data_IF_864669195506
#
_entry.id   IF_864669195506
#
_cell.length_a   1.000
_cell.length_b   1.000
_cell.length_c   1.000
_cell.angle_alpha   90.00
_cell.angle_beta   90.00
_cell.angle_gamma   90.00
#
_symmetry.space_group_name_H-M   'P 1'
#
loop_
_entity.id
_entity.type
_entity.pdbx_description
1 polymer ?
#
# COMPACT_ATOMS: atom_id res chain seq x y z
N UNK A 1 -17.65 -34.28 -21.35
CA UNK A 1 -16.41 -34.49 -20.92
C UNK A 1 -16.49 -32.40 -20.38
N UNK A 2 -17.24 -32.49 -19.13
CA UNK A 2 -16.90 -30.81 -18.86
C UNK A 2 -15.79 -30.48 -18.16
N UNK A 3 -15.58 -29.32 -19.23
CA UNK A 3 -14.02 -28.74 -18.66
C UNK A 3 -14.38 -27.63 -17.59
N UNK A 4 -13.57 -27.96 -16.66
CA UNK A 4 -12.99 -27.21 -15.18
C UNK A 4 -12.71 -26.16 -16.09
N UNK A 5 -13.68 -25.11 -15.69
CA UNK A 5 -13.24 -23.80 -15.66
C UNK A 5 -12.55 -23.43 -14.23
N UNK A 6 -11.27 -22.99 -14.52
CA UNK A 6 -10.51 -22.78 -13.10
C UNK A 6 -10.66 -21.29 -12.97
N UNK A 7 -11.92 -20.70 -12.38
CA UNK A 7 -11.89 -19.73 -11.66
C UNK A 7 -10.66 -19.00 -11.17
N UNK A 8 -9.28 -18.51 -11.50
CA UNK A 8 -8.84 -17.99 -10.60
C UNK A 8 -9.38 -16.91 -9.85
N UNK A 9 -9.81 -17.39 -8.57
CA UNK A 9 -10.43 -16.83 -7.67
C UNK A 9 -9.01 -16.51 -6.33
N UNK A 10 -7.97 -15.84 -6.43
CA UNK A 10 -7.22 -15.82 -6.38
C UNK A 10 -6.77 -14.24 -6.20
N UNK A 11 -7.03 -13.30 -5.33
CA UNK A 11 -6.92 -11.74 -5.27
C UNK A 11 -5.49 -12.10 -5.17
N UNK A 12 -4.77 -10.83 -5.92
CA UNK A 12 -3.53 -10.97 -6.28
C UNK A 12 -2.99 -10.21 -4.38
N UNK A 13 -1.84 -10.70 -4.37
CA UNK A 13 -0.87 -10.12 -3.11
C UNK A 13 -0.32 -9.10 -3.69
N UNK A 14 0.20 -8.13 -3.03
CA UNK A 14 0.54 -6.56 -2.91
C UNK A 14 1.50 -5.90 -1.85
N UNK A 15 2.02 -7.26 -1.31
CA UNK A 15 3.08 -6.52 -0.51
C UNK A 15 3.59 -8.43 0.08
N UNK A 16 4.89 -8.98 0.27
CA UNK A 16 4.75 -9.74 0.92
C UNK A 16 6.73 -10.13 1.52
N UNK A 17 6.84 -10.72 2.37
CA UNK A 17 7.82 -10.93 3.00
C UNK A 17 8.64 -12.22 2.44
N UNK A 18 10.28 -11.78 2.07
CA UNK A 18 10.80 -13.32 1.87
C UNK A 18 12.16 -13.55 2.40
N UNK A 19 12.16 -14.91 3.18
CA UNK A 19 13.34 -15.13 3.75
C UNK A 19 14.07 -15.72 2.92
N UNK A 20 15.67 -14.94 3.64
CA UNK A 20 17.14 -15.45 2.61
C UNK A 20 18.09 -16.36 3.43
N UNK A 21 17.30 -17.31 3.96
CA UNK A 21 17.95 -18.71 4.32
C UNK A 21 18.92 -18.43 5.74
N UNK A 22 19.60 -17.33 6.25
CA UNK A 22 20.11 -16.84 6.99
C UNK A 22 18.93 -15.67 8.17
N UNK A 23 19.77 -16.04 9.67
CA UNK A 23 18.72 -15.46 10.66
C UNK A 23 19.17 -14.10 9.92
N UNK A 24 17.72 -13.26 10.01
CA UNK A 24 17.91 -12.06 10.55
C UNK A 24 17.79 -11.44 8.64
N UNK A 25 17.98 -12.39 7.73
CA UNK A 25 17.78 -12.03 6.09
C UNK A 25 17.00 -12.38 5.92
N UNK A 26 16.65 -11.14 5.12
CA UNK A 26 15.07 -10.95 4.22
C UNK A 26 14.97 -9.97 2.85
N UNK A 27 13.80 -9.96 2.72
CA UNK A 27 13.28 -8.68 2.07
C UNK A 27 12.05 -8.69 2.19
N UNK A 28 11.45 -7.45 2.16
CA UNK A 28 10.22 -6.83 1.98
C UNK A 28 9.75 -6.79 0.54
N UNK A 29 9.05 -6.93 0.01
CA UNK A 29 8.80 -6.59 -1.65
C UNK A 29 7.55 -6.48 -1.86
N UNK A 30 6.97 -5.40 -2.48
CA UNK A 30 6.01 -4.91 -2.85
C UNK A 30 5.45 -5.56 -4.65
N UNK A 31 4.41 -5.57 -4.81
CA UNK A 31 4.10 -6.00 -6.50
C UNK A 31 3.61 -4.71 -7.35
N UNK A 32 4.13 -4.69 -8.35
CA UNK A 32 3.60 -4.45 -9.56
C UNK A 32 2.29 -5.76 -10.76
N UNK A 33 1.37 -5.50 -10.45
CA UNK A 33 0.02 -5.98 -10.84
C UNK A 33 -0.27 -5.67 -12.57
N UNK A 34 -0.19 -6.12 -14.14
CA UNK A 34 -0.87 -5.86 -14.39
C UNK A 34 -2.17 -5.79 -15.11
N UNK A 35 -3.07 -5.19 -15.54
CA UNK A 35 -4.33 -5.16 -16.09
C UNK A 35 -4.84 -4.88 -17.25
N UNK A 36 -5.22 -5.99 -18.08
CA UNK A 36 -5.83 -4.93 -19.35
C UNK A 36 -6.70 -5.48 -19.70
N UNK A 37 -7.48 -3.98 -20.48
CA UNK A 37 -9.26 -4.30 -21.05
C UNK A 37 -8.91 -4.56 -22.28
N UNK A 38 -10.33 -5.32 -22.49
CA UNK A 38 -10.52 -5.65 -24.06
C UNK A 38 -9.66 -4.56 -25.15
N UNK A 39 -9.72 -3.45 -25.34
CA UNK A 39 -9.60 -2.35 -26.16
C UNK A 39 -7.59 -2.41 -25.86
N UNK A 40 -7.11 -3.14 -25.06
CA UNK A 40 -5.65 -2.89 -24.87
C UNK A 40 -5.37 -1.71 -24.27
N UNK A 41 -6.05 -1.04 -23.29
CA UNK A 41 -5.67 -0.54 -22.32
C UNK A 41 -4.86 -1.25 -21.42
N UNK A 42 -4.15 -0.89 -20.54
CA UNK A 42 -3.24 -1.23 -19.72
C UNK A 42 -3.47 -0.16 -18.40
N UNK A 43 -3.52 -1.22 -17.62
CA UNK A 43 -3.33 -0.83 -16.04
C UNK A 43 -3.10 -0.89 -14.83
N UNK A 44 -1.66 -0.68 -14.08
CA UNK A 44 -1.27 -1.58 -13.29
C UNK A 44 -1.47 -0.73 -12.21
N UNK A 45 -1.41 -1.94 -11.05
CA UNK A 45 -1.82 -1.34 -9.50
C UNK A 45 0.16 -1.50 -8.74
N UNK A 46 0.48 -0.35 -9.02
CA UNK A 46 1.90 -0.09 -8.51
C UNK A 46 1.91 -0.11 -6.63
N UNK A 47 1.80 -1.50 -6.03
CA UNK A 47 1.67 -0.94 -4.67
C UNK A 47 2.91 -0.49 -3.92
N UNK A 48 2.94 0.41 -2.64
CA UNK A 48 4.01 0.97 -2.42
C UNK A 48 3.87 0.25 -0.62
N UNK A 49 5.02 0.93 -0.26
CA UNK A 49 5.49 1.06 1.33
C UNK A 49 5.64 2.46 1.42
N UNK A 50 5.45 3.39 2.84
CA UNK A 50 5.80 4.46 2.69
C UNK A 50 6.88 4.72 3.33
N UNK A 51 7.73 3.94 3.57
CA UNK A 51 9.42 3.64 4.14
C UNK A 51 9.90 2.30 3.50
N UNK A 52 11.11 2.81 2.85
CA UNK A 52 12.06 1.81 2.42
C UNK A 52 13.50 2.31 1.32
N UNK A 53 13.82 1.60 0.92
CA UNK A 53 15.59 1.43 0.73
C UNK A 53 15.11 2.53 -0.23
N UNK A 54 16.45 3.53 -0.83
CA UNK A 54 16.58 4.41 -1.80
C UNK A 54 16.26 4.05 -3.00
N UNK A 55 17.21 2.60 -3.45
CA UNK A 55 16.86 2.41 -4.86
C UNK A 55 15.29 1.73 -4.82
N UNK A 56 14.84 1.38 -4.02
CA UNK A 56 13.72 1.23 -4.71
C UNK A 56 12.55 2.46 -4.87
N UNK A 57 12.64 3.56 -4.48
CA UNK A 57 12.00 4.40 -5.06
C UNK A 57 12.57 5.27 -6.07
N UNK A 58 14.32 4.92 -6.40
CA UNK A 58 14.97 5.26 -7.69
C UNK A 58 14.43 4.13 -8.76
N UNK A 59 14.09 2.93 -8.45
CA UNK A 59 13.62 1.63 -9.65
C UNK A 59 11.96 2.46 -9.79
N UNK A 60 11.20 2.73 -9.09
CA UNK A 60 9.80 3.92 -8.79
C UNK A 60 9.31 4.71 -9.34
N UNK A 61 10.91 5.71 -9.97
CA UNK A 61 10.68 6.66 -10.46
C UNK A 61 10.99 6.72 -12.19
N UNK A 62 12.00 5.70 -12.51
CA UNK A 62 12.49 4.91 -13.55
C UNK A 62 11.24 4.05 -14.28
N UNK A 63 10.50 3.76 -13.82
CA UNK A 63 9.28 2.63 -13.85
C UNK A 63 8.26 3.97 -14.64
N UNK A 64 7.76 4.76 -13.54
CA UNK A 64 7.52 5.87 -13.83
C UNK A 64 7.12 7.02 -15.17
N UNK A 65 8.30 6.93 -15.28
CA UNK A 65 8.90 7.43 -16.60
C UNK A 65 8.37 7.13 -17.94
N UNK A 66 7.89 5.44 -17.94
CA UNK A 66 7.24 5.09 -19.26
C UNK A 66 5.76 4.90 -18.97
N UNK A 67 5.11 6.01 -18.26
CA UNK A 67 3.60 5.94 -17.89
C UNK A 67 3.32 6.87 -18.85
N UNK A 68 1.80 6.54 -19.27
CA UNK A 68 1.47 7.91 -19.66
C UNK A 68 0.77 8.81 -18.68
N UNK A 69 -0.13 7.95 -17.79
CA UNK A 69 -0.45 8.63 -16.21
C UNK A 69 -0.51 7.49 -15.01
N UNK A 70 0.29 8.41 -14.18
CA UNK A 70 0.55 8.04 -13.38
C UNK A 70 -0.62 8.96 -11.62
N UNK A 71 -1.14 7.83 -11.35
CA UNK A 71 -2.68 8.20 -10.46
C UNK A 71 -2.46 7.48 -8.69
N UNK A 72 -2.04 9.31 -8.38
CA UNK A 72 -0.80 8.65 -7.13
C UNK A 72 -1.94 9.25 -5.86
N UNK A 73 -1.67 8.34 -4.66
CA UNK A 73 -2.24 8.32 -3.61
C UNK A 73 -1.50 9.28 -2.60
N UNK A 74 -2.28 11.22 -2.04
CA UNK A 74 -1.74 11.77 -1.44
C UNK A 74 -3.18 12.35 -0.86
N UNK A 75 -3.06 12.64 0.34
CA UNK A 75 -4.27 13.72 0.86
C UNK A 75 -3.83 15.25 1.46
N UNK A 76 -3.86 15.77 0.51
CA UNK A 76 -3.29 16.77 1.03
C UNK A 76 -4.19 18.44 0.88
N UNK A 77 -3.73 19.11 1.61
CA UNK A 77 -4.47 20.61 1.96
C UNK A 77 -5.02 21.39 0.48
N UNK A 78 -4.07 21.31 -0.50
CA UNK A 78 -4.69 21.73 -1.76
C UNK A 78 -3.29 21.16 -2.75
N UNK A 79 -3.61 21.04 -4.07
CA UNK A 79 -2.52 20.57 -5.02
C UNK A 79 -1.56 21.73 -5.16
N UNK A 80 -0.74 21.68 -4.21
CA UNK A 80 0.29 22.65 -4.58
C UNK A 80 1.62 21.76 -4.75
N UNK A 81 1.73 22.22 -5.68
CA UNK A 81 3.13 21.72 -6.43
C UNK A 81 4.46 22.04 -5.66
N UNK A 82 4.55 22.02 -4.71
CA UNK A 82 5.82 21.84 -3.72
C UNK A 82 5.37 20.67 -2.50
N UNK A 83 4.87 19.71 -2.73
CA UNK A 83 4.42 18.56 -2.00
C UNK A 83 5.75 18.59 -1.19
N UNK A 84 7.13 18.31 -1.35
CA UNK A 84 8.49 18.25 -0.88
C UNK A 84 8.59 18.62 0.41
N UNK A 85 7.82 20.53 0.68
CA UNK A 85 7.86 21.41 1.45
C UNK A 85 6.73 21.09 2.77
N UNK A 86 6.03 20.15 2.30
CA UNK A 86 4.96 19.99 3.22
C UNK A 86 5.07 18.91 4.10
N UNK A 87 5.94 18.09 3.30
CA UNK A 87 6.37 16.47 3.99
C UNK A 87 7.69 17.24 4.92
N UNK A 88 8.37 17.95 4.73
CA UNK A 88 8.83 18.79 5.57
C UNK A 88 8.44 19.33 7.31
N UNK A 89 7.46 20.19 6.57
CA UNK A 89 6.60 20.98 7.84
C UNK A 89 5.84 20.11 8.53
N UNK A 90 4.87 19.07 8.34
CA UNK A 90 4.37 18.15 8.84
C UNK A 90 5.64 17.19 10.31
N UNK A 91 6.94 17.49 9.76
CA UNK A 91 8.21 16.81 11.04
C UNK A 91 7.76 17.53 12.19
N UNK A 92 6.48 18.74 12.45
CA UNK A 92 6.26 19.47 13.56
C UNK A 92 5.95 18.37 14.83
N UNK A 93 5.07 17.15 14.52
CA UNK A 93 4.41 16.97 15.26
C UNK A 93 5.12 15.28 16.31
N UNK A 94 5.03 15.11 17.01
CA UNK A 94 5.79 13.93 18.14
C UNK A 94 5.49 12.67 16.91
N UNK A 95 4.57 12.57 16.47
CA UNK A 95 3.75 10.95 15.51
C UNK A 95 5.00 11.49 14.38
N UNK A 96 5.50 12.44 13.86
CA UNK A 96 6.46 12.96 12.66
C UNK A 96 7.59 12.47 13.35
N UNK A 97 8.15 13.22 14.10
CA UNK A 97 9.78 12.50 14.78
C UNK A 97 9.72 11.17 15.19
N UNK A 98 8.99 10.25 15.71
CA UNK A 98 8.46 8.66 15.72
C UNK A 98 9.18 8.34 14.52
N UNK A 99 8.49 8.73 13.92
CA UNK A 99 8.75 8.24 11.73
C UNK A 99 9.68 8.22 11.68
N UNK A 100 10.20 9.46 11.90
CA UNK A 100 12.00 9.92 11.38
C UNK A 100 12.81 8.95 12.15
N UNK A 101 12.12 9.06 13.64
CA UNK A 101 13.73 8.52 14.58
C UNK A 101 13.31 7.16 13.89
N UNK A 102 12.48 5.92 13.50
CA UNK A 102 12.44 4.65 13.19
C UNK A 102 12.58 4.90 11.90
N UNK A 103 12.61 5.25 10.77
CA UNK A 103 13.21 5.41 9.34
C UNK A 103 14.56 5.52 9.36
N UNK A 104 15.26 6.50 10.31
CA UNK A 104 16.59 6.51 10.68
C UNK A 104 17.37 5.38 11.31
N UNK A 105 16.62 5.04 12.57
CA UNK A 105 17.18 3.77 12.66
C UNK A 105 16.80 2.22 12.15
N UNK A 106 16.10 2.10 10.76
CA UNK A 106 15.94 1.22 10.41
C UNK A 106 16.97 1.30 8.83
N UNK A 107 17.00 2.43 8.93
CA UNK A 107 18.11 2.87 7.61
C UNK A 107 17.62 2.94 6.28
N UNK A 108 15.93 3.75 6.04
CA UNK A 108 14.84 3.64 5.22
C UNK A 108 14.44 5.03 5.14
N UNK A 109 14.01 5.82 3.59
CA UNK A 109 13.74 6.65 3.46
C UNK A 109 12.13 6.64 3.21
N UNK A 110 11.45 8.12 3.24
CA UNK A 110 10.37 8.49 3.06
C UNK A 110 9.92 8.52 1.62
N UNK A 111 8.88 8.33 1.00
CA UNK A 111 8.37 8.03 -0.22
C UNK A 111 8.72 9.25 -0.38
N UNK A 112 7.57 10.31 0.00
CA UNK A 112 7.60 11.33 -0.15
C UNK A 112 8.75 12.69 -0.21
N UNK A 113 10.04 12.04 0.16
CA UNK A 113 10.95 12.63 -0.47
C UNK A 113 11.77 11.74 -1.72
N UNK A 114 11.55 10.83 -1.78
CA UNK A 114 12.29 9.89 -2.82
C UNK A 114 11.23 10.13 -4.04
N UNK A 115 10.04 9.86 -4.33
CA UNK A 115 9.08 9.88 -5.32
C UNK A 115 9.10 11.38 -5.92
N UNK A 116 9.48 11.45 -7.32
CA UNK A 116 9.32 12.59 -8.22
C UNK A 116 7.31 13.00 -8.24
N UNK A 117 6.90 13.42 -7.89
CA UNK A 117 5.65 13.43 -7.50
C UNK A 117 5.27 15.15 -8.72
N UNK A 118 6.24 15.76 -8.99
CA UNK A 118 6.05 16.85 -9.59
C UNK A 118 6.41 16.68 -11.13
N UNK A 119 6.09 15.27 -11.47
CA UNK A 119 6.71 14.98 -12.78
C UNK A 119 4.89 14.88 -13.51
N UNK A 120 5.08 15.52 -15.08
CA UNK A 120 3.71 15.89 -15.94
C UNK A 120 2.70 14.86 -16.03
N UNK A 121 3.54 13.90 -15.64
CA UNK A 121 2.32 12.61 -15.98
C UNK A 121 1.88 12.04 -14.77
N UNK A 122 2.54 12.69 -13.30
CA UNK A 122 1.27 12.37 -12.43
C UNK A 122 0.06 13.40 -12.21
N UNK A 123 -0.68 13.12 -11.92
CA UNK A 123 -2.49 13.66 -11.44
C UNK A 123 -2.80 13.04 -9.96
N UNK A 124 -2.93 14.06 -9.14
CA UNK A 124 -3.52 13.51 -8.00
C UNK A 124 -5.08 12.79 -8.28
N UNK A 125 -4.95 11.70 -7.33
CA UNK A 125 -6.21 10.69 -7.72
C UNK A 125 -6.65 10.56 -5.85
N UNK A 126 -6.67 11.11 -5.00
CA UNK A 126 -7.06 10.99 -3.61
C UNK A 126 -7.99 12.30 -3.53
N UNK A 127 -8.24 12.01 -2.00
CA UNK A 127 -9.41 13.12 -1.11
C UNK A 127 -8.61 14.59 -0.96
N UNK A 128 -8.83 15.48 -1.17
CA UNK A 128 -8.31 16.59 -0.57
C UNK A 128 -8.40 16.68 1.10
N UNK A 129 -7.90 17.17 2.14
CA UNK A 129 -8.08 17.16 3.74
C UNK A 129 -9.44 17.97 3.82
N UNK A 130 -9.93 18.21 3.10
CA UNK A 130 -11.07 19.09 3.50
C UNK A 130 -12.52 18.00 2.81
N UNK A 131 -12.73 17.24 1.99
CA UNK A 131 -13.06 16.16 1.11
C UNK A 131 -12.95 15.07 2.42
N UNK A 132 -11.97 14.60 2.94
CA UNK A 132 -11.62 13.62 4.00
C UNK A 132 -12.54 13.71 4.90
N UNK A 133 -12.17 15.45 5.64
CA UNK A 133 -12.47 16.00 6.96
C UNK A 133 -14.62 15.91 6.98
N UNK A 134 -15.01 16.02 5.43
CA UNK A 134 -16.47 16.09 5.55
C UNK A 134 -16.95 14.85 5.18
N UNK A 135 -16.27 14.08 4.76
CA UNK A 135 -16.81 12.34 4.67
C UNK A 135 -16.90 11.84 6.31
N UNK A 136 -15.39 12.20 7.05
CA UNK A 136 -15.83 11.25 8.43
C UNK A 136 -16.62 12.38 8.88
N UNK A 137 -17.16 14.09 9.06
CA UNK A 137 -17.71 14.43 9.80
C UNK A 137 -19.23 13.99 9.21
N UNK A 138 -20.02 13.82 8.02
CA UNK A 138 -20.85 12.59 7.56
C UNK A 138 -21.09 11.58 8.39
N UNK A 139 -19.92 10.83 8.47
CA UNK A 139 -20.30 9.72 9.12
C UNK A 139 -19.98 9.85 10.92
N UNK A 140 -20.24 10.86 10.91
CA UNK A 140 -19.74 10.53 12.62
C UNK A 140 -18.75 10.60 13.38
N UNK A 141 -17.43 10.60 12.42
CA UNK A 141 -16.36 9.97 12.52
C UNK A 141 -14.95 10.90 13.32
N UNK A 142 -14.48 10.41 13.71
CA UNK A 142 -13.02 10.95 14.14
C UNK A 142 -11.49 10.18 14.08
N UNK A 143 -10.38 11.16 13.75
CA UNK A 143 -9.65 9.79 14.19
C UNK A 143 -9.22 9.01 15.49
N UNK A 144 -10.10 9.40 16.45
CA UNK A 144 -10.04 8.20 17.31
C UNK A 144 -11.19 7.13 17.23
N UNK A 145 -11.94 7.52 16.68
CA UNK A 145 -13.31 6.39 16.57
C UNK A 145 -12.80 5.77 15.14
N UNK A 146 -11.85 6.02 14.26
CA UNK A 146 -11.70 5.58 12.84
C UNK A 146 -10.22 4.32 13.78
N UNK A 147 -9.45 4.53 14.14
CA UNK A 147 -8.33 4.17 15.08
C UNK A 147 -9.12 3.01 16.01
N UNK A 148 -10.40 2.97 16.80
CA UNK A 148 -10.98 2.13 17.88
C UNK A 148 -11.67 1.01 16.27
N UNK A 149 -12.21 1.45 15.35
CA UNK A 149 -12.89 0.63 14.42
C UNK A 149 -11.95 -0.45 13.88
N UNK A 150 -10.96 0.07 13.57
CA UNK A 150 -9.67 -0.91 12.64
C UNK A 150 -8.87 -1.24 13.84
N UNK A 151 -8.86 -1.32 14.76
CA UNK A 151 -8.27 -2.52 16.34
C UNK A 151 -9.62 -3.19 16.37
N UNK A 152 -10.96 -2.94 16.42
CA UNK A 152 -11.94 -4.12 16.26
C UNK A 152 -11.44 -5.02 15.19
N UNK A 153 -11.66 -4.15 14.34
CA UNK A 153 -11.54 -5.18 12.66
C UNK A 153 -10.34 -6.02 13.12
N UNK A 154 -9.27 -5.69 13.54
CA UNK A 154 -8.03 -6.73 13.79
C UNK A 154 -8.20 -7.40 14.29
N UNK A 155 -8.88 -7.14 15.95
CA UNK A 155 -8.49 -8.10 16.75
C UNK A 155 -9.65 -9.58 16.47
N UNK A 156 -10.97 -9.46 15.43
CA UNK A 156 -11.80 -10.08 14.92
C UNK A 156 -11.26 -11.16 13.89
N UNK A 157 -10.15 -10.85 13.29
CA UNK A 157 -9.10 -11.35 12.38
C UNK A 157 -8.76 -12.00 12.87
N UNK A 158 -7.87 -11.37 13.73
CA UNK A 158 -7.11 -12.17 14.56
C UNK A 158 -8.19 -13.22 15.51
N UNK A 159 -9.04 -13.19 15.83
CA UNK A 159 -9.66 -14.64 16.62
C UNK A 159 -10.00 -15.28 15.57
N UNK A 160 -10.78 -14.97 14.21
CA UNK A 160 -10.61 -15.87 13.58
C UNK A 160 -9.82 -17.05 12.72
N UNK A 161 -8.50 -16.17 12.72
CA UNK A 161 -7.53 -16.59 12.14
C UNK A 161 -7.11 -17.98 13.25
N UNK A 162 -7.34 -17.91 14.44
CA UNK A 162 -6.84 -18.44 15.44
C UNK A 162 -8.09 -19.62 15.77
N UNK A 163 -9.42 -19.51 15.17
CA UNK A 163 -10.10 -20.39 15.43
C UNK A 163 -10.49 -21.57 13.87
N UNK A 164 -10.03 -20.70 12.76
CA UNK A 164 -9.58 -21.45 11.92
C UNK A 164 -8.32 -22.41 11.51
N UNK A 165 -7.36 -22.35 12.76
CA UNK A 165 -5.66 -22.76 12.74
C UNK A 165 -5.27 -22.73 11.68
N UNK A 166 -5.59 -21.34 10.82
CA UNK A 166 -4.71 -21.11 9.43
C UNK A 166 -4.21 -20.00 9.36
N UNK A 167 -4.13 -19.09 10.68
CA UNK A 167 -4.01 -18.25 10.28
C UNK A 167 -2.31 -17.93 10.45
N UNK A 168 -1.68 -17.04 9.98
CA UNK A 168 -0.44 -16.59 9.75
C UNK A 168 -0.32 -15.64 11.42
N UNK A 169 0.20 -16.30 12.29
CA UNK A 169 0.41 -15.63 13.57
C UNK A 169 1.45 -14.63 13.37
N UNK A 170 0.92 -13.27 14.25
CA UNK A 170 1.93 -12.07 14.08
C UNK A 170 3.66 -12.67 14.87
N UNK A 171 4.31 -12.19 13.64
CA UNK A 171 5.34 -12.74 14.23
C UNK A 171 6.53 -11.93 15.64
N UNK A 172 5.51 -10.55 15.48
CA UNK A 172 6.36 -9.32 16.04
C UNK A 172 5.16 -9.79 18.04
N UNK A 173 6.01 -10.47 18.32
CA UNK A 173 5.91 -11.08 20.04
C UNK A 173 6.80 -10.18 20.75
N UNK A 174 6.69 -10.21 22.03
CA UNK A 174 7.32 -10.08 23.13
C UNK A 174 8.74 -10.81 23.09
N UNK A 175 8.29 -12.06 23.12
CA UNK A 175 9.93 -13.39 22.53
C UNK A 175 10.40 -12.54 21.61
N UNK A 176 9.85 -12.27 19.80
CA UNK A 176 10.69 -12.04 18.48
C UNK A 176 11.27 -11.02 19.37
N UNK A 177 10.69 -9.76 20.59
CA UNK A 177 11.66 -8.62 20.30
C UNK A 177 12.61 -8.07 21.33
N UNK A 178 12.13 -9.17 22.43
CA UNK A 178 13.68 -9.79 23.44
C UNK A 178 14.76 -10.85 22.55
N UNK A 179 14.59 -11.47 21.41
CA UNK A 179 15.64 -12.25 20.64
C UNK A 179 16.01 -11.51 19.89
N UNK A 180 15.43 -10.31 19.30
CA UNK A 180 16.03 -8.96 18.27
C UNK A 180 16.65 -7.70 19.05
N UNK A 181 16.56 -8.01 20.00
CA UNK A 181 17.44 -6.82 21.05
C UNK A 181 18.78 -7.48 21.20
N UNK A 182 18.72 -8.58 21.25
CA UNK A 182 20.16 -9.88 22.22
C UNK A 182 20.90 -9.85 20.92
N UNK A 183 20.28 -9.41 19.43
CA UNK A 183 20.92 -10.15 18.19
C UNK A 183 22.31 -9.02 18.08
N UNK A 184 23.21 -9.47 17.61
CA UNK A 184 24.38 -9.08 17.16
C UNK A 184 24.23 -7.68 16.38
N UNK A 185 23.29 -7.74 15.94
CA UNK A 185 22.80 -6.48 14.63
C UNK A 185 21.53 -6.01 15.02
N UNK A 186 20.78 -5.29 16.09
CA UNK A 186 19.95 -5.38 16.64
C UNK A 186 18.95 -4.49 15.54
N UNK A 187 19.17 -3.77 14.86
CA UNK A 187 18.69 -2.79 13.86
C UNK A 187 18.80 -4.06 12.99
N UNK A 188 19.01 -5.01 12.02
CA UNK A 188 18.44 -5.85 11.30
C UNK A 188 17.85 -6.52 11.47
N UNK A 189 18.43 -6.89 13.02
CA UNK A 189 17.20 -8.13 13.02
C UNK A 189 15.74 -6.88 14.05
N UNK A 190 15.49 -5.83 14.17
CA UNK A 190 14.39 -5.41 14.00
C UNK A 190 13.78 -4.83 12.88
N UNK A 191 14.44 -4.60 11.86
CA UNK A 191 14.27 -4.70 10.87
C UNK A 191 13.19 -5.31 9.51
N UNK A 192 14.07 -6.99 10.01
CA UNK A 192 13.63 -8.25 9.52
C UNK A 192 11.93 -8.32 10.45
N UNK A 193 12.12 -7.93 11.19
CA UNK A 193 10.67 -8.43 11.95
C UNK A 193 9.58 -7.34 11.99
N UNK A 194 9.88 -5.64 11.44
CA UNK A 194 8.86 -5.47 11.19
C UNK A 194 8.53 -5.67 9.75
N UNK A 195 9.50 -6.10 8.66
CA UNK A 195 9.22 -6.43 6.91
C UNK A 195 8.26 -8.02 7.23
N UNK A 196 8.46 -8.98 8.57
CA UNK A 196 7.78 -9.66 7.85
C UNK A 196 6.40 -9.63 8.61
N UNK A 197 6.25 -8.58 9.29
CA UNK A 197 4.99 -8.74 9.69
C UNK A 197 3.86 -7.38 9.10
N UNK A 198 4.96 -7.10 8.17
CA UNK A 198 4.36 -5.83 6.68
C UNK A 198 4.33 -6.88 5.86
N UNK A 199 4.62 -7.75 5.79
CA UNK A 199 4.86 -8.70 4.36
C UNK A 199 3.92 -9.96 4.69
N UNK A 200 3.29 -10.18 5.70
CA UNK A 200 2.18 -11.28 6.48
C UNK A 200 1.39 -11.61 5.99
N UNK A 201 0.96 -12.63 5.07
CA UNK A 201 -0.39 -12.94 4.11
C UNK A 201 -1.33 -13.04 5.46
N UNK A 202 -2.38 -12.30 5.33
CA UNK A 202 -3.30 -12.14 6.67
C UNK A 202 -3.13 -10.86 7.66
N UNK A 203 -2.28 -9.83 6.82
CA UNK A 203 -1.87 -8.44 7.52
C UNK A 203 -3.75 -7.65 8.40
N UNK A 204 -3.82 -6.90 7.91
CA UNK A 204 -5.06 -6.02 7.80
C UNK A 204 -5.96 -6.16 6.44
N UNK A 205 -6.74 -7.49 6.07
CA UNK A 205 -7.32 -8.02 5.55
C UNK A 205 -9.19 -7.97 5.98
N UNK A 206 -8.72 -6.21 5.82
CA UNK A 206 -10.50 -5.94 6.05
C UNK A 206 -11.81 -6.59 4.77
N UNK A 207 -12.43 -7.22 5.15
CA UNK A 207 -12.97 -8.05 4.43
C UNK A 207 -14.11 -6.43 3.40
N UNK A 208 -14.41 -7.04 2.42
CA UNK A 208 -14.82 -6.02 1.30
C UNK A 208 -16.11 -4.73 1.87
N UNK A 209 -16.74 -5.43 2.75
CA UNK A 209 -17.60 -4.55 3.15
C UNK A 209 -17.56 -3.90 3.86
N UNK A 210 -16.48 -4.39 5.16
CA UNK A 210 -16.03 -3.15 6.02
C UNK A 210 -14.62 -2.31 5.18
N UNK A 211 -13.94 -3.15 4.39
CA UNK A 211 -12.73 -1.80 3.72
C UNK A 211 -13.66 -0.61 2.88
N UNK A 212 -14.81 -0.82 2.53
CA UNK A 212 -15.78 -0.12 2.01
C UNK A 212 -16.12 1.07 2.95
N UNK A 213 -16.31 1.11 4.28
CA UNK A 213 -17.15 1.52 5.36
C UNK A 213 -15.81 2.65 5.61
N UNK A 214 -14.53 1.97 5.97
CA UNK A 214 -13.08 2.59 6.30
C UNK A 214 -13.44 4.00 5.33
N UNK A 215 -12.93 4.90 6.23
CA UNK A 215 -12.66 6.24 5.27
C UNK A 215 -11.73 6.44 4.72
N UNK A 216 -10.51 5.95 5.52
CA UNK A 216 -8.58 6.02 5.24
C UNK A 216 -8.92 4.94 4.21
N UNK A 217 -9.24 3.96 3.60
CA UNK A 217 -9.59 2.72 2.49
C UNK A 217 -10.32 3.26 1.35
N UNK A 218 -12.02 2.70 1.91
CA UNK A 218 -12.35 3.36 1.17
C UNK A 218 -13.24 4.00 -0.18
N UNK A 219 -13.42 5.47 0.68
CA UNK A 219 -13.58 6.62 0.42
C UNK A 219 -12.98 6.81 -0.45
N UNK A 220 -11.23 6.76 0.07
CA UNK A 220 -9.82 6.98 -0.68
C UNK A 220 -10.13 6.10 -2.25
N UNK A 221 -10.29 5.11 -2.34
CA UNK A 221 -10.26 3.95 -3.00
C UNK A 221 -11.06 4.47 -4.30
N UNK A 222 -12.57 4.91 -4.33
CA UNK A 222 -13.51 5.83 -4.75
C UNK A 222 -13.19 6.74 -5.51
N UNK A 223 -12.18 7.62 -4.77
CA UNK A 223 -11.56 8.71 -5.36
C UNK A 223 -10.68 8.47 -6.44
N UNK A 224 -9.62 7.47 -6.11
CA UNK A 224 -8.83 6.88 -7.29
C UNK A 224 -9.79 6.52 -8.10
N UNK A 225 -10.57 5.55 -8.28
CA UNK A 225 -11.59 4.83 -9.30
C UNK A 225 -12.24 6.30 -10.06
N UNK A 226 -12.59 6.92 -9.32
CA UNK A 226 -13.06 8.55 -10.15
C UNK A 226 -12.53 8.51 -11.13
N UNK A 227 -10.91 9.16 -10.64
CA UNK A 227 -9.74 9.87 -11.39
C UNK A 227 -9.50 8.81 -12.27
N UNK A 228 -9.05 7.20 -12.27
CA UNK A 228 -9.21 6.08 -13.32
C UNK A 228 -10.03 6.03 -14.52
N UNK A 229 -11.59 6.54 -13.71
CA UNK A 229 -12.76 6.40 -15.06
C UNK A 229 -12.86 7.64 -16.16
N UNK A 230 -12.10 9.08 -15.28
CA UNK A 230 -11.68 10.25 -16.23
C UNK A 230 -11.15 9.98 -16.94
N UNK A 231 -9.61 9.62 -16.78
CA UNK A 231 -8.50 8.83 -17.64
C UNK A 231 -9.28 7.98 -19.01
N UNK A 232 -10.08 7.06 -18.42
CA UNK A 232 -10.44 5.80 -19.26
C UNK A 232 -11.51 6.44 -20.12
N UNK A 233 -12.12 7.67 -20.23
CA UNK A 233 -13.23 7.91 -20.46
C UNK A 233 -13.08 9.44 -21.73
N UNK A 234 -11.77 10.08 -21.45
CA UNK A 234 -11.20 11.29 -21.79
C UNK A 234 -10.09 10.69 -23.03
N UNK A 235 -9.80 9.35 -22.70
CA UNK A 235 -8.60 8.46 -23.59
C UNK A 235 -7.21 9.16 -23.41
N UNK A 236 -6.83 9.73 -22.05
CA UNK A 236 -5.58 10.44 -22.06
C UNK A 236 -4.43 9.58 -22.07
N UNK A 237 -4.69 8.25 -21.94
CA UNK A 237 -3.25 7.39 -21.35
C UNK A 237 -3.53 6.44 -21.92
N UNK A 238 -3.10 5.08 -22.02
CA UNK A 238 -3.22 3.71 -22.43
C UNK A 238 -2.16 2.92 -21.43
N UNK A 239 -1.45 3.68 -20.91
CA UNK A 239 -0.10 2.72 -19.50
C UNK A 239 -0.78 3.60 -18.48
N UNK A 240 -1.37 2.96 -17.47
CA UNK A 240 -1.90 4.01 -16.41
C UNK A 240 -1.79 2.83 -15.41
N UNK A 241 -0.38 3.87 -14.08
CA UNK A 241 -0.69 3.27 -13.21
C UNK A 241 -0.95 3.86 -11.84
N UNK A 242 -1.89 3.21 -11.07
CA UNK A 242 -1.99 3.72 -9.34
C UNK A 242 -1.34 3.41 -8.80
N UNK A 243 -0.36 4.38 -8.04
CA UNK A 243 0.45 4.04 -7.12
C UNK A 243 -0.23 4.74 -6.05
N UNK A 244 -0.13 3.58 -5.18
CA UNK A 244 -1.07 3.72 -3.90
C UNK A 244 0.06 2.65 -2.98
N UNK A 245 -0.25 2.98 -1.62
CA UNK A 245 0.16 1.76 -0.32
C UNK A 245 -0.72 0.94 -0.61
N UNK A 246 0.12 -0.42 -0.18
CA UNK A 246 -0.21 -1.79 -0.82
C UNK A 246 -1.65 -2.27 0.01
N UNK A 247 -2.20 -1.59 0.98
CA UNK A 247 -3.29 -1.61 1.45
C UNK A 247 -4.58 -1.53 1.06
N UNK A 248 -4.53 -0.42 0.09
CA UNK A 248 -5.02 -0.19 -1.09
C UNK A 248 -5.97 -0.62 -1.73
N UNK A 249 -4.98 -1.66 -2.74
CA UNK A 249 -4.65 -2.56 -3.65
C UNK A 249 -6.22 -3.51 -3.71
N UNK A 250 -6.53 -4.42 -2.72
CA UNK A 250 -7.12 -5.35 -2.95
C UNK A 250 -9.07 -4.31 -3.45
N UNK A 251 -9.44 -3.79 -2.67
CA UNK A 251 -10.28 -3.30 -3.44
C UNK A 251 -10.10 -2.13 -4.56
N UNK A 252 -8.99 -1.90 -4.83
CA UNK A 252 -8.88 -1.27 -6.42
C UNK A 252 -8.80 -2.89 -6.99
N UNK A 253 -8.11 -3.58 -7.24
CA UNK A 253 -8.30 -4.55 -8.40
C UNK A 253 -9.51 -5.29 -7.91
N UNK A 254 -10.56 -5.36 -7.40
CA UNK A 254 -11.39 -5.60 -7.25
C UNK A 254 -12.78 -4.57 -7.98
N UNK A 255 -12.35 -3.53 -8.37
CA UNK A 255 -13.19 -2.67 -9.46
C UNK A 255 -12.44 -3.01 -10.54
N UNK A 256 -11.51 -3.48 -10.52
CA UNK A 256 -11.07 -3.48 -11.82
C UNK A 256 -11.51 -4.19 -12.95
N UNK A 257 -11.17 -5.53 -11.84
CA UNK A 257 -11.95 -6.92 -11.98
C UNK A 257 -13.21 -6.95 -12.57
N UNK A 258 -14.16 -6.45 -11.74
CA UNK A 258 -15.64 -7.09 -11.45
C UNK A 258 -16.80 -5.56 -11.94
N UNK A 259 -16.02 -5.07 -12.08
CA UNK A 259 -17.07 -3.49 -12.58
C UNK A 259 -15.91 -2.68 -13.88
N UNK A 260 -14.82 -2.74 -14.07
CA UNK A 260 -14.42 -2.10 -15.23
C UNK A 260 -13.62 -3.28 -16.42
N UNK A 261 -14.02 -4.08 -16.34
CA UNK A 261 -14.03 -5.58 -16.89
C UNK A 261 -11.74 -5.81 -17.35
N UNK A 262 -11.54 -5.48 -16.49
CA UNK A 262 -10.00 -5.88 -17.41
C UNK A 262 -9.87 -6.76 -16.54
N UNK A 263 -8.73 -7.72 -17.04
CA UNK A 263 -8.20 -8.97 -16.48
C UNK A 263 -6.82 -8.81 -16.39
N UNK A 264 -6.43 -9.58 -15.16
CA UNK A 264 -4.73 -9.39 -14.41
C UNK A 264 -3.96 -9.97 -15.48
N UNK A 265 -2.82 -9.90 -16.29
CA UNK A 265 -2.13 -10.20 -17.20
C UNK A 265 -0.62 -10.70 -16.52
N UNK A 266 -0.52 -9.80 -15.77
CA UNK A 266 1.13 -9.98 -15.06
C UNK A 266 1.30 -9.51 -13.52
N UNK A 267 2.04 -9.81 -12.63
CA UNK A 267 2.62 -9.87 -11.20
C UNK A 267 4.16 -10.09 -11.16
N UNK A 268 4.78 -8.46 -11.32
CA UNK A 268 5.85 -8.15 -10.99
C UNK A 268 6.52 -7.76 -9.40
N UNK A 269 7.79 -8.53 -8.65
CA UNK A 269 7.73 -7.91 -6.92
C UNK A 269 9.16 -6.88 -7.73
N UNK A 270 8.86 -6.33 -7.02
CA UNK A 270 10.22 -5.21 -6.07
C UNK A 270 10.54 -5.35 -5.42
N UNK A 271 11.63 -5.32 -4.94
CA UNK A 271 12.50 -5.40 -3.22
C UNK A 271 12.15 -4.01 -2.86
N UNK A 272 10.71 -3.58 -1.85
CA UNK A 272 10.88 -2.12 -1.06
C UNK A 272 12.13 -2.50 0.25
N UNK A 273 12.66 -3.23 0.47
CA UNK A 273 13.71 -3.49 1.90
C UNK A 273 14.63 -4.45 1.45
N UNK A 274 15.68 -4.31 1.53
CA UNK A 274 16.55 -5.60 1.56
C UNK A 274 17.29 -5.31 2.91
N UNK A 275 17.09 -6.73 3.25
CA UNK A 275 17.95 -6.87 4.66
C UNK A 275 19.06 -7.98 4.82
N UNK A 276 20.51 -7.53 4.05
CA UNK A 276 21.74 -8.24 3.68
C UNK A 276 21.74 -9.29 5.02
#
# INVERSE_FOLDING_TARGET
MLALLVTPSSHAQFVRFVEDGQQWQGKLQTSINRYVAKNGTEVELVAAVHIADAAYYEALNAYFEQRDVVLYELVTSEPDPDLSQQARDDGGSAIGFVQAAMASYLQLQFQLQEINYGADNFRHADLSMQELRSIMDAKNENFFTMFMNLAAAQMASEQQARLNGSGAVSSFTVLSLLTALAADNQGQALKYLVAQELGRSGGLIIGAELESQVTILGDRNAAALGELQQVLSDGSGQRISLFYGAAHMPGIERALLEELEFSMSEQTWLDAWVIP
#
